data_IF_250458745085
#
_entry.id   IF_250458745085
#
_cell.length_a   1.000
_cell.length_b   1.000
_cell.length_c   1.000
_cell.angle_alpha   90.00
_cell.angle_beta   90.00
_cell.angle_gamma   90.00
#
_symmetry.space_group_name_H-M   'P 1'
#
loop_
_entity.id
_entity.type
_entity.pdbx_description
1 polymer ?
#
# COMPACT_ATOMS: atom_id res chain seq x y z
N UNK A 1 -22.99 -9.45 6.66
CA UNK A 1 -22.12 -9.00 6.97
C UNK A 1 -20.57 -9.83 6.22
N UNK A 2 -20.56 -11.04 6.27
CA UNK A 2 -19.29 -11.13 5.30
C UNK A 2 -19.14 -10.81 3.84
N UNK A 3 -20.35 -11.09 3.16
CA UNK A 3 -20.41 -10.88 1.14
C UNK A 3 -20.31 -9.24 1.47
N UNK A 4 -20.51 -8.59 1.88
CA UNK A 4 -20.32 -6.70 2.24
C UNK A 4 -19.19 -6.67 2.32
N UNK A 5 -18.17 -7.12 3.38
CA UNK A 5 -16.94 -6.84 3.48
C UNK A 5 -15.87 -7.65 2.86
N UNK A 6 -16.29 -8.54 2.12
CA UNK A 6 -15.67 -9.09 0.86
C UNK A 6 -15.99 -8.13 -0.64
N UNK A 7 -16.86 -7.56 -0.75
CA UNK A 7 -17.03 -7.03 -1.68
C UNK A 7 -16.31 -5.74 -1.88
N UNK A 8 -16.48 -4.86 -0.22
CA UNK A 8 -15.67 -3.49 -0.05
C UNK A 8 -14.36 -3.53 0.27
N UNK A 9 -13.72 -4.91 0.45
CA UNK A 9 -12.72 -4.97 1.10
C UNK A 9 -11.74 -5.38 -0.20
N UNK A 10 -12.41 -6.11 -1.02
CA UNK A 10 -11.40 -6.68 -2.33
C UNK A 10 -11.36 -4.99 -3.24
N UNK A 11 -12.37 -4.36 -3.01
CA UNK A 11 -12.80 -3.12 -3.92
C UNK A 11 -11.10 -2.31 -3.39
N UNK A 12 -11.48 -1.95 -2.04
CA UNK A 12 -10.48 -1.45 -1.24
C UNK A 12 -8.60 -1.50 -1.61
N UNK A 13 -8.86 -3.04 -1.63
CA UNK A 13 -6.88 -3.82 -1.52
C UNK A 13 -6.74 -3.49 -3.31
N UNK A 14 -7.84 -3.87 -4.29
CA UNK A 14 -7.58 -4.18 -5.70
C UNK A 14 -7.64 -2.19 -6.19
N UNK A 15 -8.02 -1.35 -5.68
CA UNK A 15 -7.85 0.06 -6.00
C UNK A 15 -6.67 0.65 -5.88
N UNK A 16 -5.97 0.09 -3.96
CA UNK A 16 -4.87 0.91 -4.07
C UNK A 16 -3.62 -0.24 -4.36
N UNK A 17 -3.53 -1.40 -4.63
CA UNK A 17 -2.48 -1.83 -5.53
C UNK A 17 -2.29 -1.41 -6.82
N UNK A 18 -3.52 -1.53 -7.57
CA UNK A 18 -3.78 -1.20 -8.97
C UNK A 18 -3.26 0.45 -8.72
N UNK A 19 -3.31 0.80 -7.90
CA UNK A 19 -2.73 2.66 -7.95
C UNK A 19 -1.33 2.66 -7.90
N UNK A 20 -0.92 2.09 -7.20
CA UNK A 20 0.51 1.80 -6.66
C UNK A 20 1.36 1.02 -8.17
N UNK A 21 1.05 -0.08 -8.47
CA UNK A 21 1.57 -0.39 -9.71
C UNK A 21 1.42 0.11 -11.09
N UNK A 22 0.09 0.90 -11.11
CA UNK A 22 0.14 1.71 -12.38
C UNK A 22 1.31 3.41 -12.01
N UNK A 23 1.46 3.89 -11.01
CA UNK A 23 2.28 4.68 -10.08
C UNK A 23 3.57 4.05 -10.84
N UNK A 24 4.20 3.08 -10.60
CA UNK A 24 5.27 2.33 -10.92
C UNK A 24 5.61 2.89 -12.21
N UNK A 25 4.73 1.92 -13.17
CA UNK A 25 5.00 1.66 -14.26
C UNK A 25 5.29 3.21 -15.27
N UNK A 26 4.49 4.54 -14.61
CA UNK A 26 3.97 6.09 -15.35
C UNK A 26 5.37 6.28 -14.91
N UNK A 27 6.23 6.03 -13.49
CA UNK A 27 7.44 6.74 -13.25
C UNK A 27 8.60 6.02 -13.81
N UNK A 28 8.65 4.92 -14.96
CA UNK A 28 9.86 4.40 -15.28
C UNK A 28 9.22 5.20 -16.72
N UNK A 29 8.70 5.55 -17.02
CA UNK A 29 8.40 6.00 -18.51
C UNK A 29 8.49 7.84 -18.28
N UNK A 30 10.36 8.28 -19.19
CA UNK A 30 10.44 9.33 -19.37
C UNK A 30 9.69 10.76 -18.85
N UNK A 31 10.00 10.63 -17.37
CA UNK A 31 9.24 11.57 -16.54
C UNK A 31 9.60 11.20 -14.56
N UNK A 32 10.43 11.87 -14.64
CA UNK A 32 10.15 13.15 -13.06
C UNK A 32 9.13 13.54 -12.72
N UNK A 33 8.22 12.38 -13.11
CA UNK A 33 6.59 13.31 -12.80
C UNK A 33 6.36 13.05 -11.46
N UNK A 34 6.60 14.23 -10.64
CA UNK A 34 6.15 14.78 -8.94
C UNK A 34 4.55 14.40 -9.32
N UNK A 35 3.91 14.04 -10.21
CA UNK A 35 1.78 13.91 -10.12
C UNK A 35 1.91 12.79 -9.05
N UNK A 36 2.50 11.43 -9.43
CA UNK A 36 2.20 10.10 -8.86
C UNK A 36 2.93 9.63 -7.65
N UNK A 37 4.20 10.34 -7.48
CA UNK A 37 5.33 10.29 -6.18
C UNK A 37 5.06 11.60 -5.51
N UNK A 38 3.95 12.31 -5.35
CA UNK A 38 3.63 13.03 -4.55
C UNK A 38 3.00 12.31 -3.56
N UNK A 39 3.72 12.74 -1.83
CA UNK A 39 2.58 12.52 -0.74
C UNK A 39 1.25 12.48 -0.44
N UNK A 40 0.71 13.50 -1.32
CA UNK A 40 -0.47 13.98 -1.22
C UNK A 40 -1.50 12.84 -2.29
N UNK A 41 -1.00 12.99 -3.27
CA UNK A 41 -1.61 11.61 -4.00
C UNK A 41 -1.71 9.87 -3.43
N UNK A 42 -1.05 9.68 -2.77
CA UNK A 42 -0.98 8.86 -1.58
C UNK A 42 -2.26 9.17 -0.87
N UNK A 43 -1.93 10.05 -0.08
CA UNK A 43 -3.29 10.10 1.07
C UNK A 43 -4.53 10.08 0.48
N UNK A 44 -4.64 11.04 -0.95
CA UNK A 44 -5.62 10.62 -1.48
C UNK A 44 -6.18 9.37 -1.64
N UNK A 45 -5.72 8.03 -2.18
CA UNK A 45 -6.10 7.18 -2.40
C UNK A 45 -6.20 6.23 -0.89
N UNK A 46 -5.37 6.64 0.09
CA UNK A 46 -5.60 5.76 1.36
C UNK A 46 -6.84 6.87 1.87
N UNK A 47 -7.50 7.83 1.56
CA UNK A 47 -8.82 8.53 2.26
C UNK A 47 -9.91 8.06 1.25
N UNK A 48 -9.77 7.16 -0.03
CA UNK A 48 -10.62 7.02 -0.73
C UNK A 48 -10.67 5.00 -0.47
N UNK A 49 -9.68 4.69 0.13
CA UNK A 49 -9.75 2.88 0.38
C UNK A 49 -10.37 3.16 2.01
N UNK A 50 -10.19 4.10 2.89
CA UNK A 50 -10.58 4.02 4.05
C UNK A 50 -11.93 4.18 3.80
N UNK A 51 -12.60 4.97 3.26
CA UNK A 51 -13.92 5.04 2.95
C UNK A 51 -14.75 4.38 2.71
N UNK A 52 -14.25 3.01 1.82
CA UNK A 52 -14.98 1.81 1.73
C UNK A 52 -15.13 1.30 2.85
N UNK A 53 -15.11 1.59 3.67
CA UNK A 53 -15.15 0.91 5.17
C UNK A 53 -16.11 1.55 5.70
N UNK A 54 -16.45 2.93 5.45
CA UNK A 54 -17.60 3.63 5.92
C UNK A 54 -18.77 3.20 5.27
N UNK A 55 -18.49 2.89 3.64
CA UNK A 55 -19.67 2.51 3.14
C UNK A 55 -20.35 0.77 3.76
N UNK A 56 -19.20 -0.15 3.78
CA UNK A 56 -19.01 -1.24 4.00
C UNK A 56 -20.09 -1.23 5.14
N UNK A 57 -19.98 -0.60 6.20
CA UNK A 57 -20.66 -0.29 7.47
C UNK A 57 -22.23 0.20 7.34
N UNK A 58 -22.40 1.47 6.45
CA UNK A 58 -23.45 2.21 6.13
C UNK A 58 -24.57 1.25 5.43
N UNK A 59 -23.89 0.16 4.42
CA UNK A 59 -24.79 -0.80 3.76
C UNK A 59 -25.01 -1.93 4.86
N UNK A 60 -24.61 -2.21 5.46
CA UNK A 60 -24.80 -3.74 6.28
C UNK A 60 -25.88 -2.78 7.16
N UNK A 61 -25.52 -1.62 8.20
CA UNK A 61 -26.45 -0.88 9.12
C UNK A 61 -28.17 -1.04 8.07
N UNK A 62 -28.08 -0.44 6.87
CA UNK A 62 -29.09 -0.27 6.47
C UNK A 62 -29.69 -1.29 6.13
N UNK A 63 -29.06 -2.03 4.85
CA UNK A 63 -29.99 -3.41 4.48
C UNK A 63 -30.19 -4.31 5.61
N UNK A 64 -29.27 -4.90 6.49
CA UNK A 64 -28.82 -5.79 7.15
C UNK A 64 -30.25 -5.50 8.62
N UNK A 65 -29.58 -4.50 9.03
CA UNK A 65 -30.07 -3.82 10.41
C UNK A 65 -31.00 -2.66 10.71
N UNK A 66 -32.21 -2.33 9.51
CA UNK A 66 -32.61 -1.56 9.78
C UNK A 66 -32.53 -0.22 9.97
N UNK A 67 -31.08 0.08 9.99
CA UNK A 67 -30.81 1.71 10.04
C UNK A 67 -29.99 1.87 11.41
N UNK A 68 -29.93 1.10 12.23
CA UNK A 68 -29.77 1.21 13.35
C UNK A 68 -28.21 -0.28 13.43
N UNK A 69 -27.06 0.28 13.91
CA UNK A 69 -25.54 -0.03 14.40
C UNK A 69 -25.70 -0.07 16.03
N UNK A 70 -25.29 -0.95 16.44
CA UNK A 70 -24.25 -0.85 17.86
C UNK A 70 -22.28 -0.94 17.49
N UNK A 71 -21.60 -0.42 18.09
CA UNK A 71 -20.37 -0.27 18.33
C UNK A 71 -19.30 -1.45 17.69
N UNK A 72 -19.67 -2.61 18.45
CA UNK A 72 -19.08 -3.76 18.15
C UNK A 72 -19.39 -4.29 16.81
N UNK A 73 -20.33 -4.53 16.59
CA UNK A 73 -21.01 -5.01 15.32
C UNK A 73 -20.58 -4.16 13.91
N UNK A 74 -20.55 -2.23 14.42
CA UNK A 74 -19.76 -1.97 13.03
C UNK A 74 -18.13 -1.97 13.25
N UNK A 75 -17.45 -2.16 14.44
CA UNK A 75 -16.23 -2.49 14.23
C UNK A 75 -15.94 -3.58 13.62
N UNK A 76 -16.50 -5.01 13.91
CA UNK A 76 -16.49 -6.26 13.52
C UNK A 76 -16.20 -6.31 11.48
N UNK A 77 -17.46 -5.28 11.60
CA UNK A 77 -17.68 -5.31 9.98
C UNK A 77 -16.10 -4.72 9.22
N UNK A 78 -16.13 -3.20 9.84
CA UNK A 78 -14.66 -2.69 9.62
C UNK A 78 -13.48 -3.17 9.49
N UNK A 79 -13.63 -4.01 10.06
CA UNK A 79 -12.29 -5.01 10.66
C UNK A 79 -12.06 -6.17 9.63
N UNK A 80 -12.80 -6.81 9.56
CA UNK A 80 -13.28 -7.45 8.25
C UNK A 80 -13.11 -6.97 7.28
N UNK A 81 -13.54 -5.66 6.62
CA UNK A 81 -13.15 -5.05 5.46
C UNK A 81 -11.26 -4.83 5.29
N UNK A 82 -10.92 -4.40 6.45
CA UNK A 82 -9.70 -3.89 6.46
C UNK A 82 -8.68 -5.11 6.36
N UNK A 83 -8.98 -6.19 7.01
CA UNK A 83 -7.98 -7.54 6.74
C UNK A 83 -8.34 -8.27 5.59
N UNK A 84 -9.56 -8.09 4.60
CA UNK A 84 -9.87 -8.52 3.30
C UNK A 84 -9.23 -7.81 2.22
N UNK A 85 -8.91 -6.62 2.47
CA UNK A 85 -8.21 -5.66 2.00
C UNK A 85 -6.68 -5.79 2.25
N UNK A 86 -6.43 -5.49 2.81
CA UNK A 86 -4.84 -6.45 3.44
C UNK A 86 -4.46 -7.52 2.76
N UNK A 87 -5.58 -8.86 2.33
CA UNK A 87 -5.12 -10.32 2.04
C UNK A 87 -4.88 -9.78 0.18
N UNK A 88 -5.91 -9.22 0.08
CA UNK A 88 -6.02 -8.79 -1.17
C UNK A 88 -4.40 -7.91 -2.10
N UNK A 89 -4.43 -7.38 -1.07
CA UNK A 89 -3.09 -6.16 -1.40
C UNK A 89 -1.94 -7.06 -1.37
N UNK A 90 -2.02 -8.08 -0.41
CA UNK A 90 -0.73 -8.82 -0.20
C UNK A 90 -0.58 -9.47 -1.67
N UNK A 91 -1.71 -10.49 -1.60
CA UNK A 91 -1.90 -11.34 -2.98
C UNK A 91 -1.64 -10.78 -4.41
N UNK A 92 -1.78 -9.46 -4.34
CA UNK A 92 -1.41 -8.95 -5.88
C UNK A 92 0.36 -8.61 -6.02
N UNK A 93 0.60 -8.07 -4.83
CA UNK A 93 1.67 -7.49 -4.82
C UNK A 93 2.80 -8.57 -4.72
N UNK A 94 2.47 -9.57 -4.13
CA UNK A 94 2.96 -10.56 -4.38
C UNK A 94 3.16 -11.69 -6.17
N UNK A 95 1.89 -11.73 -6.46
CA UNK A 95 1.82 -11.84 -7.62
C UNK A 95 2.42 -10.49 -8.35
N UNK A 96 2.26 -9.59 -8.89
CA UNK A 96 3.05 -8.24 -9.04
C UNK A 96 4.66 -8.59 -9.28
N UNK A 97 5.48 -8.86 -7.91
CA UNK A 97 6.55 -9.39 -7.38
C UNK A 97 7.07 -10.47 -8.59
N UNK A 98 6.14 -11.82 -8.09
CA UNK A 98 6.95 -12.95 -9.11
C UNK A 98 6.58 -12.56 -10.84
N UNK A 99 5.75 -11.84 -11.35
CA UNK A 99 5.70 -12.02 -12.54
C UNK A 99 6.26 -10.58 -13.36
N UNK A 100 6.33 -9.70 -12.55
CA UNK A 100 7.30 -9.06 -13.03
C UNK A 100 8.82 -8.81 -13.40
N UNK A 101 9.16 -9.84 -12.15
CA UNK A 101 10.54 -9.76 -11.61
C UNK A 101 11.48 -8.59 -11.65
N UNK A 102 10.58 -7.64 -10.86
CA UNK A 102 11.02 -5.92 -10.69
C UNK A 102 11.73 -5.84 -9.61
N UNK A 103 12.90 -5.19 -10.10
CA UNK A 103 13.86 -5.07 -9.34
C UNK A 103 13.47 -3.73 -7.98
N UNK A 104 12.56 -3.58 -7.56
CA UNK A 104 11.41 -2.99 -6.41
C UNK A 104 12.63 -2.41 -5.99
N UNK A 105 13.43 -2.97 -4.89
CA UNK A 105 14.10 -2.47 -4.10
C UNK A 105 15.39 -1.73 -4.25
N UNK A 106 15.65 -2.65 -5.57
CA UNK A 106 16.79 -2.04 -6.43
C UNK A 106 17.00 -0.41 -6.48
N UNK A 107 16.04 -0.37 -7.21
CA UNK A 107 15.49 1.22 -7.90
C UNK A 107 15.46 1.76 -6.72
N UNK A 108 14.47 1.45 -5.93
CA UNK A 108 13.90 2.46 -4.56
C UNK A 108 15.13 2.90 -3.93
N UNK A 109 16.12 1.78 -3.42
CA UNK A 109 17.28 2.43 -2.79
C UNK A 109 18.31 3.02 -3.53
N UNK A 110 18.53 2.76 -4.38
CA UNK A 110 19.13 3.56 -5.49
C UNK A 110 19.06 4.82 -5.81
N UNK A 111 17.29 5.61 -6.00
CA UNK A 111 16.60 6.60 -5.73
C UNK A 111 16.97 7.19 -4.81
N UNK A 112 16.96 6.56 -3.21
CA UNK A 112 17.48 6.82 -1.81
C UNK A 112 18.35 7.50 -1.77
N UNK A 113 19.50 6.95 -2.06
CA UNK A 113 21.01 7.09 -2.18
C UNK A 113 20.94 8.09 -2.84
N UNK A 114 21.08 8.31 -3.87
CA UNK A 114 21.07 9.48 -4.76
C UNK A 114 20.13 10.84 -4.46
N UNK A 115 19.01 10.51 -3.43
CA UNK A 115 18.80 11.96 -2.89
C UNK A 115 19.26 12.21 -2.14
N UNK A 116 19.81 11.20 -1.59
CA UNK A 116 20.89 11.75 -0.05
C UNK A 116 21.82 12.35 -0.31
N UNK A 117 22.71 11.96 -1.84
CA UNK A 117 23.92 12.50 -2.42
C UNK A 117 23.54 13.66 -2.85
N UNK A 118 22.27 14.16 -3.32
CA UNK A 118 22.27 15.68 -4.06
C UNK A 118 21.81 16.46 -2.88
N UNK A 119 20.93 15.82 -1.42
CA UNK A 119 21.20 16.84 -0.25
C UNK A 119 22.50 17.33 0.09
N UNK A 120 23.39 16.39 -0.50
CA UNK A 120 24.96 16.70 -0.02
C UNK A 120 25.08 15.91 1.05
N UNK A 121 25.08 15.15 1.69
CA UNK A 121 24.73 13.96 2.73
C UNK A 121 26.43 13.44 2.31
N UNK A 122 27.45 13.08 2.79
CA UNK A 122 28.86 12.38 2.18
C UNK A 122 29.11 12.08 3.48
N UNK A 123 30.65 10.98 3.45
CA UNK A 123 31.07 10.15 4.27
C UNK A 123 30.62 9.24 5.04
N UNK A 124 30.63 9.18 6.04
CA UNK A 124 30.84 8.18 6.84
C UNK A 124 28.98 8.18 7.30
N UNK A 125 28.61 9.66 7.37
CA UNK A 125 26.83 9.33 7.24
C UNK A 125 25.70 9.30 6.18
N UNK A 126 26.80 9.12 4.97
CA UNK A 126 26.35 8.07 3.72
C UNK A 126 26.62 7.04 3.55
N UNK A 127 27.61 6.46 3.88
CA UNK A 127 27.80 5.21 4.13
C UNK A 127 27.26 4.42 5.33
N UNK A 128 27.18 4.90 6.42
CA UNK A 128 25.63 4.57 7.62
C UNK A 128 24.44 4.41 6.32
N UNK A 129 23.93 5.55 5.58
CA UNK A 129 23.07 5.54 5.06
C UNK A 129 23.14 3.95 4.41
N UNK A 130 23.83 4.19 3.36
CA UNK A 130 23.90 2.76 2.21
C UNK A 130 23.94 1.20 3.41
N UNK A 131 24.17 1.43 4.18
CA UNK A 131 24.38 0.30 4.96
C UNK A 131 23.37 -0.19 5.32
N UNK A 132 22.00 0.97 6.02
CA UNK A 132 20.96 0.84 6.12
C UNK A 132 19.75 0.19 5.03
N UNK A 133 20.20 0.76 3.42
CA UNK A 133 19.46 0.58 2.59
C UNK A 133 19.57 -0.96 2.66
N UNK A 134 20.80 -1.31 2.49
CA UNK A 134 21.54 -2.70 1.99
C UNK A 134 20.78 -3.88 3.03
N UNK A 135 20.79 -3.43 4.24
CA UNK A 135 19.68 -4.04 5.35
C UNK A 135 18.28 -4.23 4.75
N UNK A 136 17.92 -3.36 4.65
CA UNK A 136 16.47 -3.38 3.87
C UNK A 136 16.09 -3.52 2.88
N UNK A 137 17.15 -4.07 1.84
CA UNK A 137 16.84 -4.49 0.62
C UNK A 137 17.23 -6.17 1.08
N UNK A 138 18.03 -6.58 1.62
CA UNK A 138 18.42 -8.26 2.65
C UNK A 138 16.69 -8.49 3.19
N UNK A 139 16.01 -7.65 3.67
CA UNK A 139 14.92 -8.25 5.08
C UNK A 139 13.88 -8.08 4.13
N UNK A 140 14.01 -7.44 3.28
CA UNK A 140 12.98 -6.86 2.28
C UNK A 140 12.56 -8.30 1.13
N UNK A 141 13.61 -8.93 0.68
CA UNK A 141 14.06 -10.20 0.08
C UNK A 141 13.07 -11.51 1.12
N UNK A 142 13.18 -11.34 2.45
CA UNK A 142 12.48 -12.60 3.06
C UNK A 142 10.73 -11.96 3.50
N UNK A 143 9.92 -12.96 3.15
CA UNK A 143 8.57 -12.99 2.91
C UNK A 143 8.21 -12.69 4.44
N UNK A 144 8.99 -13.33 5.36
CA UNK A 144 8.32 -12.83 6.47
C UNK A 144 8.38 -11.41 6.87
N UNK A 145 9.33 -10.74 6.51
CA UNK A 145 9.71 -9.24 6.64
C UNK A 145 9.07 -8.49 5.97
N UNK A 146 8.95 -8.91 4.74
CA UNK A 146 8.03 -8.01 3.85
C UNK A 146 6.25 -7.97 3.92
N UNK A 147 5.80 -9.04 4.27
CA UNK A 147 4.53 -9.11 4.02
C UNK A 147 3.98 -8.19 5.30
N UNK A 148 4.33 -7.62 6.64
CA UNK A 148 3.95 -6.44 6.92
C UNK A 148 4.23 -5.38 7.02
N UNK A 149 5.32 -5.09 6.03
CA UNK A 149 5.40 -4.02 5.47
C UNK A 149 4.20 -3.09 4.39
#
# INVERSE_FOLDING_TARGET
>A
MFAIALRYGAISGAVVIAVIIAGMFYAEGQGHGHATSSLWFGYLIMILALSTIFLAIREYRNKNLGGVIKFFPAFGVGLLVAAIAGVVYVAAWETFLQVSHYPFMENYTAAMIQAQRDAGVSGAELDAFIAEMNKAKADYANPLYRLPM
#
